data_IF_897966519468
#
_entry.id   IF_897966519468
#
_cell.length_a   1.000
_cell.length_b   1.000
_cell.length_c   1.000
_cell.angle_alpha   90.00
_cell.angle_beta   90.00
_cell.angle_gamma   90.00
#
_symmetry.space_group_name_H-M   'P 1'
#
loop_
_entity.id
_entity.type
_entity.pdbx_description
1 polymer ?
#
# COMPACT_ATOMS: atom_id res chain seq x y z
N UNK A 1 26.24 -15.20 1.82
CA UNK A 1 26.17 -14.96 0.26
C UNK A 1 26.25 -13.43 0.08
N UNK A 2 27.16 -13.27 -1.11
CA UNK A 2 27.62 -12.08 -1.48
C UNK A 2 27.02 -11.36 -3.33
N UNK A 3 26.41 -11.14 -3.19
CA UNK A 3 25.89 -10.01 -4.46
C UNK A 3 26.99 -9.49 -5.08
N UNK A 4 27.10 -9.33 -6.29
CA UNK A 4 28.10 -8.29 -6.86
C UNK A 4 27.99 -8.15 -8.41
N UNK A 5 28.86 -6.79 -9.16
CA UNK A 5 28.42 -6.45 -9.81
C UNK A 5 26.82 -5.80 -10.58
N UNK A 6 26.07 -5.15 -9.50
CA UNK A 6 25.11 -4.59 -9.75
C UNK A 6 24.45 -3.64 -9.79
N UNK A 7 23.32 -2.83 -9.87
CA UNK A 7 23.14 -1.59 -9.71
C UNK A 7 21.98 -1.62 -8.47
N UNK A 8 22.60 -1.00 -7.41
CA UNK A 8 21.71 -0.97 -5.99
C UNK A 8 21.26 -0.18 -6.28
N UNK A 9 20.07 0.11 -5.61
CA UNK A 9 18.91 0.94 -5.54
C UNK A 9 18.87 1.55 -3.89
N UNK A 10 19.86 2.18 -3.49
CA UNK A 10 20.52 3.04 -1.92
C UNK A 10 19.77 4.52 -1.86
N UNK A 11 19.59 4.80 -0.89
CA UNK A 11 19.61 6.24 -0.69
C UNK A 11 18.90 7.05 -1.87
N UNK A 12 17.58 6.33 -2.76
CA UNK A 12 16.81 7.00 -3.93
C UNK A 12 17.46 7.20 -4.74
N UNK A 13 18.94 6.35 -5.68
CA UNK A 13 19.07 5.90 -6.69
C UNK A 13 19.75 4.73 -6.56
N UNK A 14 20.69 4.29 -8.01
CA UNK A 14 21.29 3.47 -8.46
C UNK A 14 22.48 3.38 -8.48
N UNK A 15 23.24 2.81 -7.85
CA UNK A 15 24.51 3.00 -7.86
C UNK A 15 25.49 1.07 -7.92
N UNK A 16 26.34 1.54 -8.19
CA UNK A 16 27.38 0.63 -9.01
C UNK A 16 27.94 -0.29 -7.97
N UNK A 17 27.70 -1.84 -7.57
CA UNK A 17 28.43 -2.84 -6.39
C UNK A 17 27.88 -3.48 -6.06
N UNK A 18 27.48 -3.89 -4.91
CA UNK A 18 26.56 -4.79 -3.98
C UNK A 18 26.28 -4.76 -2.58
N UNK A 19 26.69 -6.44 -2.05
CA UNK A 19 26.13 -6.43 -0.83
C UNK A 19 26.56 -7.92 -0.65
N UNK A 20 26.28 -8.30 0.68
CA UNK A 20 26.14 -9.45 1.39
C UNK A 20 25.32 -9.49 2.10
N UNK A 21 24.75 -11.05 2.08
CA UNK A 21 23.59 -11.48 2.89
C UNK A 21 24.56 -12.21 4.22
N UNK A 22 23.97 -12.02 5.21
CA UNK A 22 24.87 -13.18 6.36
C UNK A 22 23.16 -12.40 7.48
N UNK A 23 22.65 -14.23 7.75
CA UNK A 23 21.35 -14.28 8.69
C UNK A 23 20.15 -13.92 8.05
N UNK A 24 19.96 -13.99 7.14
CA UNK A 24 18.83 -12.99 6.11
C UNK A 24 19.00 -11.88 6.17
N UNK A 25 19.77 -10.89 6.65
CA UNK A 25 20.30 -9.91 6.74
C UNK A 25 20.84 -9.22 5.78
N UNK A 26 20.49 -8.07 5.02
CA UNK A 26 21.86 -7.17 4.48
C UNK A 26 23.03 -6.87 5.53
N UNK A 27 24.24 -7.04 4.64
CA UNK A 27 25.43 -6.40 5.34
C UNK A 27 26.18 -6.36 3.99
N UNK A 28 27.63 -5.29 4.71
CA UNK A 28 28.39 -4.84 3.11
C UNK A 28 27.64 -3.89 2.01
N UNK A 29 26.84 -3.37 2.57
CA UNK A 29 26.19 -2.82 1.32
C UNK A 29 26.60 -1.50 0.86
N UNK A 30 27.47 -1.63 -0.66
CA UNK A 30 28.26 -0.89 -1.47
C UNK A 30 29.81 -1.00 -0.92
N UNK A 31 30.02 -1.84 -0.14
CA UNK A 31 31.57 -1.98 0.90
C UNK A 31 31.69 -3.15 0.34
N UNK A 32 33.69 -3.43 0.64
CA UNK A 32 34.20 -4.69 0.24
C UNK A 32 33.68 -5.85 1.53
N UNK A 33 33.24 -6.69 0.65
CA UNK A 33 32.96 -7.65 2.10
C UNK A 33 33.96 -8.83 1.61
N UNK A 34 34.04 -9.95 2.71
CA UNK A 34 35.02 -10.91 2.87
C UNK A 34 34.79 -11.92 1.81
N UNK A 35 35.83 -12.61 1.05
CA UNK A 35 36.12 -13.56 0.43
C UNK A 35 34.50 -14.79 0.75
N UNK A 36 33.75 -14.97 -0.55
CA UNK A 36 32.75 -16.03 0.12
C UNK A 36 32.24 -16.59 -1.52
N UNK A 37 31.28 -17.30 -1.22
CA UNK A 37 30.60 -17.76 -2.57
C UNK A 37 29.60 -16.40 -3.15
N UNK A 38 29.45 -16.56 -4.43
CA UNK A 38 29.34 -14.79 -4.86
C UNK A 38 28.61 -15.48 -6.16
N UNK A 39 27.15 -14.42 -6.33
CA UNK A 39 26.33 -14.00 -7.35
C UNK A 39 26.51 -12.93 -8.26
N UNK A 40 27.00 -13.23 -9.26
CA UNK A 40 27.17 -12.37 -10.41
C UNK A 40 25.46 -11.52 -10.81
N UNK A 41 25.34 -10.10 -10.45
CA UNK A 41 24.11 -9.78 -11.14
C UNK A 41 24.17 -9.56 -12.66
N UNK A 42 25.70 -9.31 -12.86
CA UNK A 42 25.87 -8.47 -14.17
C UNK A 42 25.35 -7.74 -14.88
N UNK A 43 25.39 -6.62 -13.97
CA UNK A 43 24.30 -5.38 -14.29
C UNK A 43 23.20 -4.85 -13.71
N UNK A 44 22.91 -5.79 -13.17
CA UNK A 44 21.18 -6.29 -13.46
C UNK A 44 21.06 -5.12 -12.40
N UNK A 45 19.61 -4.53 -12.23
CA UNK A 45 18.95 -3.48 -10.85
C UNK A 45 18.83 -4.65 -9.66
N UNK A 46 19.07 -3.77 -8.49
CA UNK A 46 17.73 -4.58 -7.59
C UNK A 46 17.72 -3.65 -6.52
N UNK A 47 16.70 -3.50 -6.33
CA UNK A 47 15.32 -2.64 -5.87
C UNK A 47 15.34 -3.90 -4.27
N UNK A 48 14.98 -2.61 -2.95
CA UNK A 48 14.51 -3.53 -2.03
C UNK A 48 13.01 -4.40 -2.17
N UNK A 49 12.98 -5.06 -2.12
CA UNK A 49 11.26 -5.60 -1.65
C UNK A 49 10.39 -4.11 -1.64
N UNK A 50 8.82 -4.63 -2.16
CA UNK A 50 7.61 -3.44 -2.46
C UNK A 50 7.24 -3.73 -1.47
N UNK A 51 6.46 -2.51 -0.81
CA UNK A 51 5.44 -2.50 0.54
C UNK A 51 4.08 -1.87 -0.24
N UNK A 52 3.26 -2.79 -0.09
CA UNK A 52 1.66 -2.54 -0.45
C UNK A 52 0.91 -1.88 0.81
N UNK A 53 0.52 -1.19 1.29
CA UNK A 53 0.19 -0.42 2.32
C UNK A 53 -1.40 -0.63 2.53
N UNK A 54 -2.23 -0.88 0.92
CA UNK A 54 -3.47 -0.61 0.19
C UNK A 54 -3.73 -1.86 -0.28
N UNK A 55 -4.38 -2.73 0.31
CA UNK A 55 -4.76 -4.13 -0.59
C UNK A 55 -5.88 -5.22 0.06
N UNK A 56 -7.14 -5.13 -0.53
CA UNK A 56 -7.65 -5.77 -0.36
C UNK A 56 -7.74 -7.41 -0.14
N UNK A 57 -7.22 -7.60 -1.38
CA UNK A 57 -7.14 -8.88 -1.78
C UNK A 57 -6.40 -9.59 -2.57
N UNK A 58 -6.21 -10.98 -2.92
CA UNK A 58 -5.86 -11.69 -4.37
C UNK A 58 -5.89 -12.77 -4.27
N UNK A 59 -5.67 -13.42 -5.94
CA UNK A 59 -5.67 -15.29 -5.85
C UNK A 59 -6.86 -16.00 -5.41
N UNK A 60 -7.88 -14.82 -5.34
CA UNK A 60 -9.38 -15.68 -4.94
C UNK A 60 -9.61 -14.80 -3.59
N UNK A 61 -8.65 -14.97 -2.41
CA UNK A 61 -9.22 -14.40 -0.96
C UNK A 61 -9.17 -13.15 -0.76
N UNK A 62 -9.55 -12.58 0.53
CA UNK A 62 -9.93 -11.43 1.02
C UNK A 62 -9.51 -10.69 2.25
N UNK A 63 -8.54 -9.90 2.29
CA UNK A 63 -8.65 -9.71 4.21
C UNK A 63 -9.97 -9.90 4.66
N UNK A 64 -11.04 -9.05 4.59
CA UNK A 64 -11.96 -8.96 5.06
C UNK A 64 -13.00 -10.39 5.27
N UNK A 65 -12.72 -11.50 4.93
CA UNK A 65 -13.05 -12.42 5.06
C UNK A 65 -12.96 -13.13 6.05
N UNK A 66 -11.55 -13.08 7.30
CA UNK A 66 -11.25 -13.19 8.46
C UNK A 66 -10.50 -14.87 8.06
N UNK A 67 -10.32 -14.69 7.26
CA UNK A 67 -9.95 -16.45 6.94
C UNK A 67 -8.62 -16.39 6.77
N UNK A 68 -7.57 -17.33 7.77
CA UNK A 68 -6.17 -17.43 7.91
C UNK A 68 -5.66 -18.00 6.60
N UNK A 69 -6.31 -18.97 6.15
CA UNK A 69 -5.91 -20.06 4.75
C UNK A 69 -5.90 -18.94 3.69
N UNK A 70 -6.52 -18.05 3.16
CA UNK A 70 -6.98 -16.86 2.53
C UNK A 70 -5.73 -16.24 2.40
N UNK A 71 -5.51 -15.46 3.86
CA UNK A 71 -4.47 -14.74 4.36
C UNK A 71 -3.39 -14.99 3.97
N UNK A 72 -3.03 -16.31 3.94
CA UNK A 72 -2.18 -16.88 3.79
C UNK A 72 -1.67 -17.08 2.53
N UNK A 73 -2.27 -17.49 1.81
CA UNK A 73 -2.08 -17.25 0.39
C UNK A 73 -2.29 -15.90 -0.17
N UNK A 74 -2.94 -14.83 0.42
CA UNK A 74 -2.44 -13.76 -0.23
C UNK A 74 -1.14 -13.16 -0.21
N UNK A 75 -0.87 -13.59 1.29
CA UNK A 75 0.86 -13.29 1.25
C UNK A 75 1.89 -13.92 0.63
N UNK A 76 1.44 -15.00 0.12
CA UNK A 76 2.38 -16.07 -0.81
C UNK A 76 2.44 -15.59 -2.25
N UNK A 77 0.84 -15.25 -2.62
CA UNK A 77 1.34 -14.73 -4.23
C UNK A 77 2.06 -13.49 -4.28
N UNK A 78 1.65 -12.32 -3.08
CA UNK A 78 2.30 -11.09 -2.37
C UNK A 78 4.08 -11.12 -3.18
N UNK A 79 4.40 -12.25 -2.54
CA UNK A 79 5.94 -12.38 -2.37
C UNK A 79 6.32 -12.34 -3.31
N UNK A 80 5.76 -13.38 -4.41
CA UNK A 80 5.65 -14.19 -5.84
C UNK A 80 6.04 -13.13 -6.62
N UNK A 81 5.05 -12.16 -6.28
CA UNK A 81 4.82 -10.56 -6.80
C UNK A 81 5.77 -9.24 -6.76
N UNK A 82 7.28 -9.87 -5.78
CA UNK A 82 8.32 -8.77 -5.76
C UNK A 82 7.61 -8.14 -4.10
N UNK A 83 6.26 -8.22 -3.69
CA UNK A 83 5.69 -7.17 -2.69
C UNK A 83 5.80 -8.11 -1.11
N UNK A 84 7.23 -7.48 -0.77
CA UNK A 84 7.43 -8.80 0.81
C UNK A 84 7.46 -8.52 1.98
N UNK A 85 6.68 -7.53 1.63
CA UNK A 85 5.66 -6.46 3.14
C UNK A 85 4.48 -6.07 2.50
N UNK A 86 3.67 -5.74 3.35
CA UNK A 86 2.27 -5.54 3.25
C UNK A 86 1.43 -5.58 4.45
N UNK A 87 0.41 -3.85 4.50
CA UNK A 87 -0.54 -4.03 5.23
C UNK A 87 -2.10 -4.02 4.51
N UNK A 88 -2.86 -5.27 4.93
CA UNK A 88 -3.86 -5.19 3.86
C UNK A 88 -4.77 -4.45 4.35
N UNK A 89 -6.05 -3.97 3.44
CA UNK A 89 -7.00 -2.93 3.76
C UNK A 89 -8.28 -3.49 4.01
N UNK A 90 -8.88 -3.09 5.37
CA UNK A 90 -10.44 -3.82 5.07
C UNK A 90 -11.17 -2.93 4.46
N UNK A 91 -12.28 -3.48 4.41
CA UNK A 91 -13.86 -2.62 3.78
C UNK A 91 -15.08 -2.61 5.03
N UNK A 92 -15.47 -1.39 4.44
CA UNK A 92 -16.68 -0.64 5.30
C UNK A 92 -17.77 -2.15 5.41
N UNK A 93 -17.54 -2.64 6.61
CA UNK A 93 -18.16 -4.26 7.38
C UNK A 93 -18.47 -3.96 8.84
N UNK A 94 -19.33 -4.71 9.72
CA UNK A 94 -19.83 -4.49 11.02
C UNK A 94 -18.58 -5.19 11.73
N UNK A 95 -18.87 -4.01 13.29
CA UNK A 95 -17.34 -4.16 13.79
C UNK A 95 -16.81 -5.94 14.43
N UNK A 96 -17.61 -6.55 14.59
CA UNK A 96 -17.52 -8.06 14.86
C UNK A 96 -16.63 -8.64 13.62
N UNK A 97 -17.03 -8.66 12.37
CA UNK A 97 -16.44 -9.00 11.72
C UNK A 97 -14.92 -8.46 11.20
N UNK A 98 -15.07 -7.00 11.04
CA UNK A 98 -13.56 -6.53 11.05
C UNK A 98 -13.00 -6.59 12.33
N UNK A 99 -12.90 -6.94 14.07
CA UNK A 99 -12.25 -7.54 14.83
C UNK A 99 -11.47 -8.98 14.33
N UNK A 100 -12.49 -9.68 13.51
CA UNK A 100 -12.19 -11.05 13.36
C UNK A 100 -11.04 -11.06 12.59
N UNK A 101 -11.40 -10.32 11.71
CA UNK A 101 -10.15 -9.94 10.42
C UNK A 101 -8.75 -9.53 10.96
N UNK A 102 -8.60 -8.29 11.69
CA UNK A 102 -7.80 -7.66 12.32
C UNK A 102 -7.41 -8.85 13.08
N UNK A 103 -7.99 -9.72 13.94
CA UNK A 103 -6.99 -10.99 14.91
C UNK A 103 -6.68 -11.97 14.04
N UNK A 104 -6.93 -12.13 13.09
CA UNK A 104 -6.43 -12.96 12.12
C UNK A 104 -5.21 -12.41 11.63
N UNK A 105 -5.03 -11.39 11.07
CA UNK A 105 -4.06 -10.69 10.71
C UNK A 105 -3.10 -10.45 11.73
N UNK A 106 -3.55 -10.04 12.49
CA UNK A 106 -2.07 -10.59 14.32
C UNK A 106 -2.01 -12.03 14.17
N UNK A 107 -2.47 -13.21 13.45
CA UNK A 107 -2.32 -14.04 13.88
C UNK A 107 -1.03 -14.37 12.82
N UNK A 108 -1.28 -14.11 11.50
CA UNK A 108 -0.11 -14.17 10.50
C UNK A 108 1.06 -13.47 10.71
N UNK A 109 0.93 -12.26 11.43
CA UNK A 109 2.33 -11.32 11.54
C UNK A 109 2.86 -12.09 12.64
N UNK A 110 2.68 -13.32 13.96
CA UNK A 110 3.53 -13.74 14.69
C UNK A 110 3.66 -14.97 13.82
N UNK A 111 3.24 -15.55 13.45
CA UNK A 111 3.73 -16.84 12.41
C UNK A 111 4.36 -16.83 11.79
N UNK A 112 4.53 -15.81 11.09
CA UNK A 112 5.26 -15.03 9.51
C UNK A 112 5.72 -16.32 8.94
N UNK A 113 4.65 -16.99 7.77
CA UNK A 113 5.38 -17.99 7.04
C UNK A 113 6.25 -17.70 6.23
N UNK A 114 7.17 -19.34 6.21
CA UNK A 114 8.06 -18.51 5.61
C UNK A 114 7.49 -18.57 3.56
N UNK A 115 8.53 -18.48 2.89
CA UNK A 115 8.02 -18.11 1.38
C UNK A 115 6.98 -17.08 1.15
N UNK A 116 6.43 -16.30 2.24
CA UNK A 116 5.12 -15.22 2.35
C UNK A 116 6.09 -13.84 2.11
N UNK A 117 4.89 -12.93 2.28
CA UNK A 117 4.89 -11.41 2.45
C UNK A 117 4.72 -10.67 4.04
N UNK A 118 5.71 -10.26 4.52
CA UNK A 118 5.32 -10.15 5.85
C UNK A 118 4.15 -8.88 5.81
N UNK A 119 3.37 -9.39 6.64
CA UNK A 119 2.23 -8.42 7.50
C UNK A 119 2.97 -7.50 8.23
N UNK A 120 2.83 -6.51 7.92
CA UNK A 120 3.64 -5.50 8.88
C UNK A 120 2.89 -4.22 9.94
N UNK A 121 1.38 -4.56 8.64
CA UNK A 121 0.11 -3.05 9.29
C UNK A 121 -0.88 -3.70 9.38
N UNK A 122 -2.14 -2.91 9.27
CA UNK A 122 -3.24 -2.63 9.24
C UNK A 122 -4.22 -1.58 8.65
N UNK A 123 -4.96 -1.10 7.45
CA UNK A 123 -5.50 -0.04 7.12
C UNK A 123 -6.59 -0.55 7.30
N UNK A 124 -7.55 0.55 8.27
CA UNK A 124 -8.77 0.57 8.42
C UNK A 124 -9.68 1.27 6.94
N UNK A 125 -9.57 0.86 6.27
CA UNK A 125 -10.20 1.42 5.23
C UNK A 125 -12.08 1.25 5.24
N UNK A 126 -12.31 2.71 6.25
CA UNK A 126 -13.96 2.53 6.77
C UNK A 126 -14.23 2.25 8.26
N UNK A 127 -15.02 2.29 8.57
CA UNK A 127 -16.76 2.76 7.89
C UNK A 127 -16.87 4.16 7.97
N UNK A 128 -16.13 5.00 8.19
CA UNK A 128 -16.29 6.58 8.86
C UNK A 128 -16.54 7.19 6.92
N UNK A 129 -16.88 7.35 6.25
CA UNK A 129 -17.09 7.42 4.82
C UNK A 129 -17.99 8.37 4.47
N UNK A 130 -18.14 9.09 3.65
CA UNK A 130 -19.16 9.88 2.74
C UNK A 130 -20.05 8.72 2.01
N UNK A 131 -21.70 8.71 2.16
CA UNK A 131 -22.09 7.78 1.25
C UNK A 131 -22.10 8.13 0.19
N UNK A 132 -22.14 9.68 -0.47
CA UNK A 132 -21.62 10.58 -1.46
C UNK A 132 -20.84 9.65 -2.29
N UNK A 133 -19.75 9.18 -1.94
CA UNK A 133 -18.29 9.23 -2.16
C UNK A 133 -18.10 7.38 -1.49
N UNK A 134 -18.84 6.71 -1.05
CA UNK A 134 -18.98 5.38 -0.62
C UNK A 134 -17.78 4.51 -1.65
N UNK A 135 -17.97 4.55 -3.04
CA UNK A 135 -17.38 3.95 -4.18
C UNK A 135 -17.97 2.41 -3.87
N UNK A 136 -17.25 1.51 -4.03
CA UNK A 136 -17.58 -0.08 -3.73
C UNK A 136 -17.64 -0.19 -2.06
N UNK A 137 -17.65 0.56 -1.35
CA UNK A 137 -18.42 0.49 -0.18
C UNK A 137 -20.08 0.29 0.52
N UNK A 138 -19.89 -0.73 1.42
CA UNK A 138 -21.51 -1.12 0.81
C UNK A 138 -22.20 0.37 2.13
N UNK A 139 -23.06 1.05 2.02
CA UNK A 139 -23.47 1.92 2.12
C UNK A 139 -24.17 1.19 3.62
N UNK A 140 -24.77 0.49 3.84
CA UNK A 140 -25.74 -0.31 5.07
C UNK A 140 -24.57 -0.53 6.43
N UNK A 141 -23.31 -0.36 5.80
CA UNK A 141 -22.28 -0.17 7.16
C UNK A 141 -21.56 1.23 7.42
N UNK A 142 -21.59 1.92 6.81
CA UNK A 142 -21.45 3.43 6.74
C UNK A 142 -21.70 3.77 8.46
N UNK A 143 -20.61 4.57 9.08
CA UNK A 143 -21.02 5.23 10.48
C UNK A 143 -20.42 6.23 10.10
N UNK A 144 -20.79 6.95 11.13
CA UNK A 144 -20.31 8.65 12.05
C UNK A 144 -18.76 7.96 11.96
N UNK A 145 -17.83 9.03 12.50
CA UNK A 145 -16.60 8.71 13.28
C UNK A 145 -16.66 8.78 14.97
N UNK A 146 -16.52 7.42 15.30
CA UNK A 146 -16.60 6.65 16.45
C UNK A 146 -15.40 6.39 17.06
N UNK A 147 -14.76 6.77 18.09
CA UNK A 147 -13.38 6.76 18.55
C UNK A 147 -13.26 5.39 19.83
N UNK A 148 -14.63 5.24 20.08
CA UNK A 148 -14.91 4.20 21.20
C UNK A 148 -14.76 2.72 20.27
N UNK A 149 -14.85 2.80 19.09
CA UNK A 149 -15.32 1.85 18.13
C UNK A 149 -13.81 1.43 17.32
N UNK A 150 -13.13 2.46 17.09
CA UNK A 150 -11.63 2.63 16.44
C UNK A 150 -10.66 2.09 17.54
N UNK A 151 -11.08 2.37 19.10
CA UNK A 151 -9.91 1.83 19.98
C UNK A 151 -9.66 0.20 19.77
N UNK A 152 -11.16 0.33 20.18
CA UNK A 152 -12.03 -1.39 20.28
C UNK A 152 -11.03 -2.66 19.34
N UNK A 153 -11.33 -1.79 17.80
CA UNK A 153 -10.73 -2.52 16.68
C UNK A 153 -9.00 -2.27 16.86
N UNK A 154 -8.85 -1.35 16.72
CA UNK A 154 -6.99 -0.62 17.24
C UNK A 154 -6.73 -2.15 18.74
N UNK A 155 -6.79 -2.05 19.24
CA UNK A 155 -6.90 -2.93 20.51
C UNK A 155 -6.66 -4.90 20.16
N UNK A 156 -7.99 -4.97 18.96
CA UNK A 156 -7.82 -6.14 18.80
C UNK A 156 -6.59 -6.01 17.35
N UNK A 157 -6.49 -5.42 16.97
CA UNK A 157 -5.17 -5.31 16.00
C UNK A 157 -3.64 -5.52 16.73
N UNK A 158 -3.74 -5.11 18.09
CA UNK A 158 -2.38 -5.05 19.02
C UNK A 158 -1.33 -4.19 18.00
N UNK A 159 -1.95 -3.30 17.90
CA UNK A 159 -0.61 -2.49 17.30
C UNK A 159 -0.44 -2.51 15.93
N UNK A 160 -1.24 -3.35 15.14
CA UNK A 160 -0.71 -3.42 13.66
C UNK A 160 -2.01 -2.63 12.88
N UNK A 161 -2.95 -1.78 13.21
CA UNK A 161 -3.48 -0.74 12.39
C UNK A 161 -2.91 0.33 12.63
N UNK A 162 -2.37 0.78 11.32
CA UNK A 162 -1.14 1.74 10.87
C UNK A 162 -1.57 2.50 10.27
N UNK A 163 -3.14 2.73 9.53
CA UNK A 163 -3.40 3.72 9.19
C UNK A 163 -4.90 3.36 9.41
N UNK A 164 -5.70 4.52 9.24
CA UNK A 164 -7.48 4.70 9.14
C UNK A 164 -7.72 5.59 8.60
N UNK A 165 -8.92 5.44 8.29
CA UNK A 165 -9.83 6.41 7.07
C UNK A 165 -10.54 6.96 7.54
N UNK A 166 -11.02 8.33 7.17
CA UNK A 166 -11.68 9.00 7.36
C UNK A 166 -12.36 10.09 6.35
N UNK A 167 -13.40 10.33 6.40
CA UNK A 167 -14.56 11.45 5.91
C UNK A 167 -14.27 12.86 5.87
N UNK A 168 -14.10 13.96 6.26
CA UNK A 168 -13.56 15.21 6.63
C UNK A 168 -15.04 15.72 6.95
N UNK A 169 -16.01 15.60 5.82
CA UNK A 169 -17.44 16.58 6.13
C UNK A 169 -18.15 15.75 7.39
N UNK A 170 -17.60 14.62 7.66
CA UNK A 170 -18.59 14.01 8.74
C UNK A 170 -18.83 14.65 9.81
N UNK A 171 -19.16 14.82 10.87
CA UNK A 171 -19.49 14.96 11.87
C UNK A 171 -18.78 14.38 12.80
N UNK A 172 -18.04 15.15 13.96
CA UNK A 172 -17.09 14.15 14.62
C UNK A 172 -15.51 14.10 13.59
N UNK A 173 -15.57 14.42 12.71
CA UNK A 173 -14.26 14.01 11.98
C UNK A 173 -12.62 14.76 12.52
N UNK A 174 -12.76 15.66 13.27
CA UNK A 174 -11.63 16.14 13.46
C UNK A 174 -11.66 15.98 14.68
N UNK A 175 -12.09 15.43 15.84
CA UNK A 175 -11.94 14.94 17.10
C UNK A 175 -11.41 13.64 17.15
N UNK A 176 -11.97 13.03 16.05
CA UNK A 176 -11.59 11.63 15.93
C UNK A 176 -10.19 11.75 15.04
N UNK A 177 -9.83 12.45 14.51
CA UNK A 177 -8.64 12.75 13.82
C UNK A 177 -7.64 12.78 15.16
N UNK A 178 -8.26 13.81 16.02
CA UNK A 178 -7.53 14.30 16.76
C UNK A 178 -6.64 13.57 18.23
N UNK A 179 -7.66 12.42 18.08
CA UNK A 179 -7.39 11.19 19.17
C UNK A 179 -7.06 10.03 18.73
N UNK A 180 -6.75 9.55 17.47
CA UNK A 180 -7.13 8.61 16.50
C UNK A 180 -5.50 8.83 16.06
N UNK A 181 -4.61 10.18 15.63
CA UNK A 181 -3.54 9.92 15.01
C UNK A 181 -2.27 10.18 16.19
N UNK A 182 -2.57 9.91 17.46
CA UNK A 182 -1.73 9.84 18.96
C UNK A 182 -1.28 8.27 19.05
N UNK A 183 -2.28 7.12 17.59
CA UNK A 183 -2.58 5.93 17.27
C UNK A 183 -1.60 5.10 16.77
N UNK A 184 -2.28 5.84 15.52
CA UNK A 184 -1.92 5.68 14.05
C UNK A 184 -1.76 6.61 13.34
N UNK A 185 -1.53 6.82 11.43
CA UNK A 185 -1.86 7.41 10.62
C UNK A 185 -3.02 7.61 10.39
N UNK A 186 -3.35 8.92 10.39
CA UNK A 186 -5.41 9.00 10.05
C UNK A 186 -4.92 9.70 8.51
N UNK A 187 -5.64 9.49 7.88
CA UNK A 187 -5.69 9.10 6.90
C UNK A 187 -7.26 9.78 6.03
N UNK A 188 -6.92 10.78 4.84
CA UNK A 188 -8.69 11.81 4.57
C UNK A 188 -8.55 10.71 2.94
N UNK A 189 -10.66 10.26 2.79
CA UNK A 189 -10.60 9.25 2.16
C UNK A 189 -12.35 9.42 1.69
N UNK A 190 -12.49 9.05 0.88
CA UNK A 190 -13.75 8.37 0.40
C UNK A 190 -14.65 9.74 0.85
N UNK A 191 -14.46 10.63 0.37
CA UNK A 191 -14.69 12.28 1.02
C UNK A 191 -15.30 13.29 0.03
N UNK A 192 -16.75 13.79 0.24
CA UNK A 192 -17.23 14.69 -0.70
C UNK A 192 -16.92 16.60 -0.15
N UNK A 193 -15.48 16.47 0.93
CA UNK A 193 -15.10 17.44 1.65
C UNK A 193 -14.89 18.55 0.66
N UNK A 194 -14.91 20.07 1.41
CA UNK A 194 -14.45 20.84 0.57
C UNK A 194 -13.07 21.24 0.83
N UNK A 195 -12.22 22.06 0.80
CA UNK A 195 -10.85 22.32 1.30
C UNK A 195 -10.89 22.92 2.74
N UNK A 196 -11.72 23.64 2.99
CA UNK A 196 -11.66 24.02 3.82
C UNK A 196 -11.98 22.75 5.60
N UNK A 197 -12.69 22.10 5.24
CA UNK A 197 -12.92 20.50 6.04
C UNK A 197 -11.87 19.47 5.85
N UNK A 198 -11.48 19.02 4.71
CA UNK A 198 -10.47 18.45 4.70
C UNK A 198 -9.26 19.57 5.07
N UNK A 199 -8.40 20.46 5.00
CA UNK A 199 -7.51 21.45 5.87
C UNK A 199 -7.69 21.34 7.42
N UNK A 200 -8.88 21.04 7.66
CA UNK A 200 -9.34 20.92 9.52
C UNK A 200 -9.04 20.06 9.99
N UNK A 201 -9.32 18.95 9.19
CA UNK A 201 -8.50 17.41 9.48
C UNK A 201 -7.28 17.09 9.30
N UNK A 202 -6.34 17.72 8.77
CA UNK A 202 -4.91 17.85 8.51
C UNK A 202 -4.43 18.42 9.18
N UNK A 203 -5.13 19.96 9.77
CA UNK A 203 -4.68 20.52 10.59
C UNK A 203 -4.74 19.87 12.15
N UNK A 204 -5.85 18.89 12.26
CA UNK A 204 -5.87 18.27 13.89
C UNK A 204 -5.12 16.68 13.89
N UNK A 205 -4.04 16.84 12.36
CA UNK A 205 -3.40 15.52 12.79
C UNK A 205 -3.61 14.35 12.07
N UNK A 206 -4.63 14.50 10.80
CA UNK A 206 -4.10 13.75 9.72
C UNK A 206 -3.15 14.11 8.49
N UNK A 207 -2.37 13.05 8.13
CA UNK A 207 -0.81 12.95 7.11
C UNK A 207 -0.88 12.33 6.06
N UNK A 208 -2.15 11.42 6.37
CA UNK A 208 -2.19 10.60 4.21
C UNK A 208 -3.20 11.11 3.65
N UNK A 209 -3.78 10.68 2.71
CA UNK A 209 -4.59 11.07 1.55
C UNK A 209 -4.57 9.66 0.78
N UNK A 210 -5.74 8.65 1.10
CA UNK A 210 -6.49 7.51 0.22
C UNK A 210 -6.47 7.53 -1.26
N UNK A 211 -5.44 6.45 -1.87
CA UNK A 211 -6.33 6.35 -3.36
C UNK A 211 -6.30 7.53 -4.35
N UNK A 212 -6.03 8.49 -4.14
CA UNK A 212 -5.70 10.07 -4.91
C UNK A 212 -6.23 9.83 -5.56
N UNK A 213 -7.54 11.20 -6.28
CA UNK A 213 -8.46 11.41 -6.88
C UNK A 213 -9.82 10.18 -7.33
N UNK A 214 -9.68 9.46 -6.64
CA UNK A 214 -10.64 7.71 -6.18
C UNK A 214 -11.68 8.40 -4.90
N UNK A 215 -12.78 8.33 -5.11
CA UNK A 215 -14.11 8.64 -4.17
C UNK A 215 -13.82 9.83 -3.33
N UNK A 216 -13.48 11.04 -4.47
CA UNK A 216 -13.35 12.27 -4.07
C UNK A 216 -13.56 13.30 -4.59
N UNK A 217 -13.57 14.95 -4.69
CA UNK A 217 -13.69 15.84 -5.47
C UNK A 217 -12.43 16.07 -6.96
N UNK A 218 -12.21 16.25 -7.79
CA UNK A 218 -11.33 16.72 -8.51
C UNK A 218 -11.05 18.14 -8.20
N UNK A 219 -9.63 18.29 -8.41
CA UNK A 219 -8.88 19.62 -8.51
C UNK A 219 -9.80 20.81 -9.24
N UNK A 220 -10.79 21.64 -8.63
CA UNK A 220 -11.58 22.77 -9.40
C UNK A 220 -10.71 23.92 -9.05
N UNK A 221 -10.41 25.19 -10.17
CA UNK A 221 -9.51 25.80 -9.53
C UNK A 221 -9.97 27.19 -8.67
N UNK A 222 -11.38 27.21 -7.60
CA UNK A 222 -11.95 27.74 -7.25
C UNK A 222 -12.52 26.87 -5.89
N UNK A 223 -12.33 25.56 -6.10
CA UNK A 223 -12.60 24.53 -5.05
C UNK A 223 -11.79 23.73 -5.25
N UNK A 224 -10.57 23.61 -4.42
CA UNK A 224 -9.69 22.78 -4.82
C UNK A 224 -9.65 21.27 -3.79
N UNK A 225 -10.48 21.24 -3.17
CA UNK A 225 -11.08 20.52 -2.40
C UNK A 225 -10.03 19.36 -1.72
N UNK A 226 -10.06 17.98 -1.24
CA UNK A 226 -9.09 17.76 -0.21
C UNK A 226 -7.52 17.63 -0.73
N UNK A 227 -7.38 17.13 -2.19
CA UNK A 227 -6.47 17.62 -2.84
C UNK A 227 -5.59 18.39 -2.88
N UNK A 228 -6.26 19.68 -2.86
CA UNK A 228 -5.40 21.00 -2.72
C UNK A 228 -5.20 21.29 -1.10
N UNK A 229 -5.50 20.87 -0.53
CA UNK A 229 -5.46 21.06 1.15
C UNK A 229 -4.52 20.08 1.84
N UNK A 230 -3.92 18.59 0.67
CA UNK A 230 -2.86 17.25 1.18
C UNK A 230 -1.65 18.37 0.60
N UNK A 231 -1.92 19.11 -0.70
CA UNK A 231 -0.71 19.26 -1.40
C UNK A 231 -0.42 20.26 -1.07
N UNK A 232 -0.58 21.28 0.08
CA UNK A 232 -0.18 22.60 0.40
C UNK A 232 0.96 22.34 1.80
N UNK A 233 0.49 20.53 2.44
CA UNK A 233 1.07 19.94 3.59
C UNK A 233 2.26 19.28 2.87
N UNK A 234 3.46 19.58 3.59
CA UNK A 234 4.58 18.74 3.05
C UNK A 234 4.34 17.37 4.36
N UNK A 235 3.62 17.09 5.57
CA UNK A 235 3.96 16.06 6.13
C UNK A 235 2.96 14.94 5.05
N UNK A 236 1.90 15.79 4.04
CA UNK A 236 0.53 14.66 4.13
C UNK A 236 1.41 13.50 2.83
N UNK A 237 1.58 12.40 2.98
CA UNK A 237 1.44 11.20 2.05
C UNK A 237 0.32 10.84 0.95
N UNK A 238 -0.09 10.98 -0.34
CA UNK A 238 -0.44 10.14 -1.31
C UNK A 238 -0.54 9.30 -1.61
N UNK A 239 -1.55 8.62 -1.65
CA UNK A 239 -2.21 6.96 -1.94
C UNK A 239 -2.01 7.40 -3.31
N UNK A 240 -1.55 6.39 -4.23
CA UNK A 240 -1.93 6.30 -6.00
C UNK A 240 -1.79 5.10 -6.61
N UNK A 241 -2.86 4.69 -7.18
CA UNK A 241 -3.14 3.29 -7.85
C UNK A 241 -2.93 3.67 -9.55
N UNK A 242 -1.70 2.79 -9.40
CA UNK A 242 -1.05 3.18 -11.59
C UNK A 242 -1.35 1.64 -12.11
N UNK A 243 -2.48 1.32 -12.14
CA UNK A 243 -2.99 -0.04 -12.71
C UNK A 243 -3.75 0.37 -14.30
N UNK A 244 -3.05 1.63 -14.60
CA UNK A 244 -3.62 2.17 -15.86
C UNK A 244 -5.22 2.55 -16.62
N UNK A 245 -6.24 1.85 -15.24
CA UNK A 245 -7.02 2.02 -15.15
C UNK A 245 -8.08 3.00 -14.62
N UNK A 246 -7.22 3.17 -13.27
CA UNK A 246 -7.94 4.16 -12.32
C UNK A 246 -7.95 5.77 -12.25
N UNK A 247 -6.50 5.81 -12.76
CA UNK A 247 -5.87 7.53 -12.99
C UNK A 247 -5.06 7.23 -14.44
N UNK A 248 -5.49 8.56 -15.01
CA UNK A 248 -5.05 8.80 -16.72
C UNK A 248 -3.69 8.91 -16.34
N UNK A 249 -2.17 8.23 -17.10
CA UNK A 249 -1.12 8.67 -17.54
C UNK A 249 -0.46 9.87 -17.09
N UNK A 250 -1.09 11.50 -17.39
CA UNK A 250 -1.01 12.63 -17.20
C UNK A 250 -1.44 12.86 -15.62
N UNK A 251 -2.37 12.55 -15.47
CA UNK A 251 -2.90 12.78 -13.98
C UNK A 251 -2.06 12.43 -12.52
N UNK A 252 -1.25 10.94 -13.15
CA UNK A 252 0.07 10.10 -12.85
C UNK A 252 1.19 10.79 -12.80
N UNK A 253 1.01 11.42 -13.76
CA UNK A 253 2.77 12.70 -14.13
C UNK A 253 2.47 13.77 -12.72
N UNK A 254 1.19 14.21 -12.85
CA UNK A 254 0.70 14.96 -12.27
C UNK A 254 0.68 15.12 -10.21
N UNK A 255 0.81 14.01 -10.01
CA UNK A 255 0.63 13.79 -8.53
C UNK A 255 1.59 13.93 -8.11
N UNK A 256 3.34 12.96 -8.78
CA UNK A 256 4.37 12.74 -8.40
C UNK A 256 4.46 14.32 -8.57
N UNK A 257 4.68 15.54 -8.93
CA UNK A 257 5.01 17.23 -9.48
C UNK A 257 4.16 17.79 -8.00
N UNK A 258 2.94 17.35 -7.74
CA UNK A 258 2.27 17.84 -6.59
C UNK A 258 2.28 17.26 -5.36
N UNK A 259 2.99 15.84 -5.46
CA UNK A 259 3.44 15.11 -3.92
C UNK A 259 4.84 15.01 -4.09
N UNK A 260 5.96 16.17 -4.27
CA UNK A 260 7.13 15.52 -4.18
C UNK A 260 7.61 14.46 -3.31
N UNK A 261 8.19 13.70 -3.71
CA UNK A 261 8.82 12.26 -2.81
C UNK A 261 7.45 11.92 -1.71
N UNK A 262 6.22 12.48 -2.03
CA UNK A 262 5.82 11.79 -1.06
C UNK A 262 3.97 11.39 -1.72
N UNK A 263 4.67 10.42 -2.82
CA UNK A 263 3.62 9.58 -3.57
C UNK A 263 3.96 8.04 -3.09
N UNK A 264 2.77 7.82 -2.19
CA UNK A 264 2.60 6.13 -2.20
C UNK A 264 2.22 5.52 -3.07
N UNK A 265 2.95 4.65 -4.18
CA UNK A 265 2.16 3.46 -4.51
C UNK A 265 1.60 2.29 -4.00
N UNK A 266 0.12 2.14 -4.39
CA UNK A 266 -0.35 1.07 -3.77
C UNK A 266 -0.97 0.08 -4.94
N UNK A 267 -1.66 -1.22 -4.77
CA UNK A 267 -2.50 -1.66 -5.32
C UNK A 267 -3.60 -1.81 -5.49
N UNK A 268 -4.52 -1.41 -4.56
CA UNK A 268 -5.57 -1.79 -4.25
C UNK A 268 -6.39 -2.51 -4.63
N UNK A 269 -5.57 -4.12 -4.57
CA UNK A 269 -5.95 -4.78 -5.32
C UNK A 269 -7.03 -5.41 -4.84
N UNK A 270 -8.12 -6.70 -5.39
CA UNK A 270 -8.98 -7.40 -5.25
C UNK A 270 -8.72 -8.16 -5.04
N UNK A 271 -9.50 -9.37 -4.54
CA UNK A 271 -10.08 -11.02 -4.60
C UNK A 271 -9.23 -11.32 -5.88
N UNK A 272 -10.28 -10.78 -7.29
CA UNK A 272 -9.59 -10.98 -7.88
C UNK A 272 -8.41 -10.67 -8.55
N UNK A 273 -7.66 -9.70 -8.56
CA UNK A 273 -6.15 -9.80 -8.57
C UNK A 273 -5.09 -11.37 -8.46
N UNK A 274 -4.72 -11.76 -9.86
CA UNK A 274 -3.93 -13.11 -10.04
C UNK A 274 -5.19 -14.23 -10.18
N UNK A 275 -6.19 -13.65 -10.90
CA UNK A 275 -7.29 -14.49 -11.22
C UNK A 275 -7.92 -14.14 -12.78
N UNK A 276 -8.55 -15.39 -13.11
CA UNK A 276 -9.23 -15.16 -14.77
C UNK A 276 -10.39 -14.14 -14.51
N UNK A 277 -10.54 -14.08 -15.68
CA UNK A 277 -11.91 -12.60 -15.91
C UNK A 277 -13.43 -13.97 -15.39
N UNK A 278 -14.38 -12.76 -14.57
CA UNK A 278 -15.15 -14.04 -14.18
C UNK A 278 -15.71 -12.86 -12.91
N UNK A 279 -16.49 -13.72 -12.60
CA UNK A 279 -17.62 -13.08 -11.11
C UNK A 279 -16.63 -13.40 -10.10
N UNK A 280 -16.51 -12.26 -8.56
CA UNK A 280 -16.34 -11.98 -7.46
C UNK A 280 -16.89 -11.44 -6.77
N UNK A 281 -16.50 -11.30 -5.32
CA UNK A 281 -17.26 -10.66 -4.70
C UNK A 281 -16.39 -9.64 -3.79
N UNK A 282 -16.90 -8.43 -3.42
CA UNK A 282 -16.11 -7.61 -2.52
C UNK A 282 -17.07 -6.99 -1.38
N UNK A 283 -16.95 -7.31 -0.54
CA UNK A 283 -18.30 -6.72 1.02
C UNK A 283 -19.49 -6.84 0.91
N UNK A 284 -19.17 -8.11 0.24
CA UNK A 284 -20.60 -8.71 0.36
C UNK A 284 -21.63 -8.75 -1.45
N UNK A 285 -21.08 -7.83 -2.35
CA UNK A 285 -21.65 -7.40 -2.89
C UNK A 285 -20.89 -7.86 -4.20
N UNK A 286 -21.23 -8.20 -5.65
CA UNK A 286 -20.29 -8.80 -6.87
C UNK A 286 -19.54 -7.88 -7.58
N UNK A 287 -19.12 -8.44 -7.81
CA UNK A 287 -17.81 -7.96 -9.12
C UNK A 287 -17.10 -8.56 -9.84
N UNK A 288 -17.51 -7.45 -11.18
CA UNK A 288 -17.30 -8.45 -12.52
C UNK A 288 -16.05 -7.93 -12.95
N UNK A 289 -14.81 -9.29 -12.95
CA UNK A 289 -13.38 -8.99 -13.85
C UNK A 289 -13.64 -9.13 -15.04
N UNK A 290 -13.46 -8.19 -16.31
CA UNK A 290 -13.07 -8.38 -17.43
C UNK A 290 -12.62 -7.21 -17.90
N UNK A 291 -11.30 -7.75 -18.63
CA UNK A 291 -10.03 -7.42 -19.66
C UNK A 291 -9.39 -6.27 -18.58
N UNK A 292 -9.22 -6.81 -17.12
CA UNK A 292 -8.16 -6.13 -15.91
C UNK A 292 -8.88 -5.39 -15.18
N UNK A 293 -9.63 -5.17 -15.95
CA UNK A 293 -11.01 -3.81 -14.50
C UNK A 293 -11.93 -5.04 -13.81
N UNK A 294 -11.58 -4.18 -12.86
CA UNK A 294 -12.94 -4.85 -12.20
C UNK A 294 -14.08 -3.66 -11.34
N UNK A 295 -15.34 -4.68 -11.52
CA UNK A 295 -16.61 -3.28 -11.61
C UNK A 295 -17.52 -3.92 -10.97
N UNK A 296 -18.05 -3.16 -9.96
CA UNK A 296 -19.77 -3.57 -9.60
C UNK A 296 -20.71 -3.68 -10.31
N UNK A 297 -22.18 -3.99 -10.37
CA UNK A 297 -23.38 -4.08 -11.49
C UNK A 297 -23.53 -2.96 -12.02
N UNK A 298 -23.41 -2.08 -11.48
CA UNK A 298 -23.85 -0.49 -12.14
C UNK A 298 -22.98 0.04 -12.94
N UNK A 299 -21.59 -0.40 -13.22
CA UNK A 299 -20.96 -0.42 -13.73
C UNK A 299 -19.08 0.52 -13.07
N UNK A 300 -19.88 0.91 -11.93
CA UNK A 300 -18.67 1.65 -10.52
C UNK A 300 -17.17 0.93 -10.68
N UNK A 301 -16.42 1.28 -10.83
CA UNK A 301 -15.21 0.94 -10.93
C UNK A 301 -14.44 0.18 -8.89
N UNK A 302 -14.62 -0.93 -8.73
CA UNK A 302 -14.49 -1.42 -7.38
C UNK A 302 -13.43 -1.31 -6.87
N UNK A 303 -12.07 -1.54 -7.30
CA UNK A 303 -10.54 -1.28 -7.18
C UNK A 303 -9.81 -2.03 -8.11
N UNK A 304 -8.73 -2.53 -8.14
CA UNK A 304 -7.54 -2.82 -8.86
C UNK A 304 -7.86 -4.62 -8.97
N UNK A 305 -7.34 -4.68 -10.13
CA UNK A 305 -6.94 -6.18 -10.47
C UNK A 305 -5.32 -6.83 -10.65
N UNK A 306 -4.39 -5.54 -10.34
CA UNK A 306 -3.26 -5.04 -10.64
C UNK A 306 -2.38 -5.38 -9.41
N UNK A 307 -1.05 -6.44 -9.34
CA UNK A 307 -0.02 -6.06 -8.42
C UNK A 307 0.42 -5.28 -8.14
N UNK A 308 1.03 -4.27 -6.94
CA UNK A 308 1.58 -3.30 -6.60
C UNK A 308 3.26 -3.66 -7.77
N UNK A 309 3.65 -4.51 -8.06
CA UNK A 309 4.70 -4.58 -8.53
C UNK A 309 4.83 -4.22 -10.16
N UNK A 310 3.63 -4.29 -10.97
CA UNK A 310 2.69 -3.60 -12.12
C UNK A 310 2.43 -1.86 -12.13
N UNK A 311 1.69 -1.88 -10.97
CA UNK A 311 1.68 -0.39 -10.39
C UNK A 311 2.94 0.28 -10.44
N UNK A 312 4.01 -0.08 -9.96
CA UNK A 312 5.53 0.88 -9.87
C UNK A 312 6.04 0.49 -11.67
N UNK A 313 5.71 -0.80 -12.35
CA UNK A 313 6.31 -0.73 -13.94
C UNK A 313 5.45 0.17 -14.72
N UNK A 314 3.83 0.36 -14.18
CA UNK A 314 3.23 1.57 -14.95
C UNK A 314 3.36 2.86 -14.69
N UNK A 315 3.91 3.29 -13.48
CA UNK A 315 4.66 5.16 -13.16
C UNK A 315 5.30 5.40 -14.28
N UNK A 316 6.60 4.47 -13.72
CA UNK A 316 7.60 4.21 -14.69
C UNK A 316 7.49 4.55 -16.41
N UNK A 317 6.51 3.90 -16.72
CA UNK A 317 6.17 3.30 -18.25
C UNK A 317 5.44 4.66 -18.35
N UNK A 318 4.93 5.16 -17.51
CA UNK A 318 3.54 6.55 -17.61
C UNK A 318 4.58 7.95 -17.83
N UNK A 319 5.68 7.59 -17.36
CA UNK A 319 6.80 8.79 -17.39
C UNK A 319 7.02 9.52 -16.31
N UNK A 320 6.97 8.61 -15.39
CA UNK A 320 7.66 8.60 -13.62
C UNK A 320 9.08 8.20 -13.89
N UNK A 321 9.88 9.44 -12.95
CA UNK A 321 11.24 8.95 -13.05
C UNK A 321 11.59 7.48 -12.67
N UNK A 322 12.43 6.45 -12.90
CA UNK A 322 12.12 5.28 -12.45
C UNK A 322 12.27 5.03 -10.80
N UNK A 323 13.82 6.01 -10.38
CA UNK A 323 13.55 6.12 -8.96
C UNK A 323 12.77 6.77 -8.30
N UNK A 324 12.06 7.33 -8.62
CA UNK A 324 10.49 7.85 -7.98
C UNK A 324 9.50 6.99 -7.61
N UNK A 325 9.30 5.92 -8.73
CA UNK A 325 8.66 5.02 -9.08
C UNK A 325 9.25 3.92 -7.44
N UNK A 326 9.81 3.56 -7.36
CA UNK A 326 10.51 2.70 -6.55
C UNK A 326 10.64 3.32 -5.14
N UNK A 327 10.79 4.27 -5.54
CA UNK A 327 10.77 5.28 -3.90
C UNK A 327 8.96 5.13 -3.41
N UNK A 328 8.62 5.24 -4.32
CA UNK A 328 6.89 5.36 -4.06
C UNK A 328 6.67 3.95 -3.62
N UNK A 329 6.98 2.44 -4.17
CA UNK A 329 6.63 1.24 -3.81
C UNK A 329 7.21 0.95 -3.17
N UNK A 330 8.10 1.30 -2.15
CA UNK A 330 9.33 0.81 -1.38
C UNK A 330 9.59 1.69 0.23
N UNK A 331 10.12 2.54 -0.08
CA UNK A 331 10.76 3.59 1.23
C UNK A 331 9.34 4.49 1.55
N UNK A 332 8.59 4.94 0.83
CA UNK A 332 7.57 5.58 1.08
C UNK A 332 6.63 5.27 2.24
N UNK A 333 5.85 3.96 1.72
CA UNK A 333 4.88 3.06 1.76
C UNK A 333 5.27 2.55 3.43
N UNK A 334 6.87 2.11 3.40
CA UNK A 334 7.31 1.87 4.70
C UNK A 334 7.53 2.88 6.07
N UNK A 335 7.30 3.56 5.55
CA UNK A 335 7.45 5.18 6.72
C UNK A 335 6.39 5.48 6.77
N UNK A 336 4.91 4.87 5.92
CA UNK A 336 3.61 5.73 6.50
C UNK A 336 3.54 4.63 7.16
N UNK A 337 3.61 3.32 7.37
CA UNK A 337 3.18 2.57 8.45
C UNK A 337 3.77 2.57 9.83
N UNK A 338 5.25 2.96 10.05
CA UNK A 338 6.13 2.79 10.87
C UNK A 338 7.15 2.15 10.39
N UNK A 339 7.31 1.51 9.83
CA UNK A 339 8.42 0.40 9.12
C UNK A 339 9.62 0.55 8.59
N UNK A 340 10.00 1.97 8.22
CA UNK A 340 11.03 2.13 7.79
C UNK A 340 12.48 1.47 8.38
N UNK A 341 12.60 1.63 9.41
CA UNK A 341 13.73 0.38 10.26
C UNK A 341 13.50 -1.13 9.90
N UNK A 342 12.36 -1.49 9.34
CA UNK A 342 12.17 -2.73 9.09
C UNK A 342 12.15 -3.31 7.72
N UNK A 343 11.74 -2.62 6.61
CA UNK A 343 11.73 -3.03 5.17
C UNK A 343 11.47 -1.65 4.37
N UNK A 344 11.51 -1.80 3.13
CA UNK A 344 11.58 -1.02 1.91
C UNK A 344 12.93 -0.03 1.72
N UNK A 345 13.97 -0.36 2.17
CA UNK A 345 15.50 0.04 1.95
C UNK A 345 16.23 -1.43 1.79
N UNK A 346 17.34 -0.86 0.78
CA UNK A 346 18.57 -1.81 1.28
C UNK A 346 19.62 -1.11 2.16
N UNK A 347 20.05 -1.88 3.02
CA UNK A 347 20.54 -1.34 4.14
C UNK A 347 21.07 -2.32 5.10
N UNK A 348 22.30 -1.98 5.42
CA UNK A 348 22.79 -2.64 6.36
C UNK A 348 21.91 -3.48 7.78
N UNK A 349 21.69 -4.64 8.26
CA UNK A 349 20.99 -4.93 8.79
C UNK A 349 19.40 -4.60 9.13
N UNK A 350 18.94 -4.80 8.08
CA UNK A 350 17.64 -4.80 7.39
C UNK A 350 17.55 -5.69 7.16
N UNK A 351 16.29 -6.82 7.13
CA UNK A 351 16.00 -8.18 6.54
C UNK A 351 16.16 -8.01 4.62
N UNK A 352 17.15 -9.11 4.77
CA UNK A 352 17.69 -8.98 2.88
C UNK A 352 16.52 -9.50 2.25
N UNK A 353 15.12 -8.32 2.08
CA UNK A 353 14.39 -8.54 0.76
C UNK A 353 14.17 -8.18 -0.06
N UNK A 354 14.35 -8.30 -1.22
CA UNK A 354 14.86 -7.49 -2.68
C UNK A 354 14.84 -8.61 -4.38
N UNK A 355 14.20 -7.52 -5.07
CA UNK A 355 14.05 -7.71 -6.07
C UNK A 355 15.05 -7.66 -7.07
N UNK A 356 15.45 -8.32 -8.21
CA UNK A 356 16.78 -8.48 -8.95
C UNK A 356 15.69 -8.42 -10.57
N UNK A 357 15.61 -7.15 -10.94
CA UNK A 357 15.17 -7.10 -12.31
C UNK A 357 16.17 -6.43 -13.57
N UNK A 358 15.81 -6.22 -14.72
CA UNK A 358 16.81 -5.23 -15.38
C UNK A 358 16.28 -3.74 -15.51
N UNK A 359 16.71 -3.43 -16.66
CA UNK A 359 16.75 -1.75 -16.81
C UNK A 359 15.17 -1.82 -17.33
N UNK A 360 14.26 -2.10 -17.75
CA UNK A 360 13.21 -1.98 -18.04
C UNK A 360 11.81 -2.04 -16.28
N UNK A 361 12.57 -2.37 -15.78
CA UNK A 361 11.64 -3.17 -14.34
C UNK A 361 11.02 -4.73 -14.38
N UNK A 362 11.68 -5.56 -15.46
CA UNK A 362 11.31 -7.16 -15.55
C UNK A 362 12.36 -7.59 -14.70
N UNK A 363 11.23 -8.38 -14.15
CA UNK A 363 11.58 -8.97 -12.61
C UNK A 363 12.16 -10.41 -13.07
N UNK A 364 13.45 -10.92 -12.59
CA UNK A 364 14.24 -11.62 -12.79
C UNK A 364 13.62 -12.86 -11.30
N UNK A 365 14.39 -12.21 -10.38
CA UNK A 365 14.22 -13.24 -9.36
C UNK A 365 13.98 -11.98 -8.31
N UNK A 366 13.04 -12.67 -7.02
CA UNK A 366 12.24 -12.38 -5.72
C UNK A 366 13.38 -13.23 -4.83
N UNK A 367 13.82 -12.01 -3.89
CA UNK A 367 14.31 -12.83 -2.24
C UNK A 367 13.87 -12.11 -0.89
N UNK A 368 13.39 -12.92 -0.10
CA UNK A 368 13.48 -13.11 1.37
C UNK A 368 13.83 -13.30 2.05
N UNK A 369 14.87 -12.48 2.90
CA UNK A 369 15.66 -12.85 3.98
C UNK A 369 16.44 -13.57 2.87
N UNK A 370 16.99 -12.81 1.96
CA UNK A 370 18.20 -13.76 0.98
C UNK A 370 18.27 -14.98 -0.18
N UNK A 371 16.90 -15.55 0.71
CA UNK A 371 16.43 -16.60 0.23
C UNK A 371 16.02 -16.60 -1.13
N UNK A 372 16.11 -17.11 -2.36
CA UNK A 372 15.15 -17.11 -3.37
C UNK A 372 13.89 -17.26 -3.74
N UNK A 373 13.34 -16.90 -4.07
CA UNK A 373 11.69 -17.98 -3.91
C UNK A 373 11.28 -18.14 -5.62
#
# INVERSE_FOLDING_TARGET
>A
MRFENGLIFVGGRFVSGGFSVEDGRFAHVLADAADGESVDLRGARVIPGLVDVHTHGNSGADFSDGDYGGLVKMAAYLAKNGVTSFAPASMTLPYDVLETAFRTAVRLHRIAPKGCARLLGIQMEGPFFSEKKKGAQNAAYLRLPDYDAFARLYNAAEGLLRIADVAPELSGAVEFTRRASEKCTVSVAHTDASYEEAAAVFDAGATHLTHLYNAMPGIHHRRPGPIGAASERESVTAELICDGHHVHPSAVRMAFRLFPNRVCLISDALRCCGMPDGRYTLGGQDVFLSGGVARLSDGTIAGSAANLYDCMRNAAAFGVPVEQAVLAATAIPAREIGRAGETGSIADGLPADFVVCDDTLARHAVYLGGERL
#
